data_IF_623890347868
#
_entry.id   IF_623890347868
#
_cell.length_a   1.000
_cell.length_b   1.000
_cell.length_c   1.000
_cell.angle_alpha   90.00
_cell.angle_beta   90.00
_cell.angle_gamma   90.00
#
_symmetry.space_group_name_H-M   'P 1'
#
loop_
_entity.id
_entity.type
_entity.pdbx_description
1 polymer ?
#
# COMPACT_ATOMS: atom_id res chain seq x y z
N UNK A 1 -2.77 36.34 5.18
CA UNK A 1 -1.86 37.29 3.99
C UNK A 1 -0.43 37.97 4.39
N UNK A 2 0.29 37.75 3.52
CA UNK A 2 2.00 37.54 3.77
C UNK A 2 2.38 39.11 3.46
N UNK A 3 3.10 39.27 4.87
CA UNK A 3 3.90 40.77 4.78
C UNK A 3 4.80 40.64 4.52
N UNK A 4 5.57 41.00 3.54
CA UNK A 4 7.31 41.02 3.32
C UNK A 4 8.37 41.04 4.53
N UNK A 5 8.94 40.02 3.82
CA UNK A 5 10.75 39.86 3.75
C UNK A 5 10.93 38.65 2.92
N UNK A 6 12.04 39.02 2.16
CA UNK A 6 12.03 37.44 1.18
C UNK A 6 13.07 36.75 1.98
N UNK A 7 12.60 35.62 1.81
CA UNK A 7 13.44 34.72 2.15
C UNK A 7 13.92 34.03 0.99
N UNK A 8 15.12 33.47 0.78
CA UNK A 8 15.76 33.05 0.01
C UNK A 8 15.12 31.31 -0.47
N UNK A 9 13.65 31.68 -0.51
CA UNK A 9 13.81 29.92 -1.20
C UNK A 9 14.18 30.01 -2.17
N UNK A 10 15.02 28.29 -2.20
CA UNK A 10 15.16 27.85 -2.93
C UNK A 10 14.48 27.18 -3.89
N UNK A 11 13.87 27.92 -4.95
CA UNK A 11 12.91 27.61 -6.13
C UNK A 11 13.24 26.78 -7.31
N UNK A 12 12.78 25.32 -7.16
CA UNK A 12 13.49 24.51 -8.45
C UNK A 12 12.14 24.57 -9.13
N UNK A 13 12.07 23.96 -10.35
CA UNK A 13 11.08 23.70 -11.12
C UNK A 13 10.39 22.07 -10.41
N UNK A 14 10.85 21.74 -9.31
CA UNK A 14 10.17 20.74 -8.82
C UNK A 14 9.79 20.76 -7.30
N UNK A 15 9.41 21.50 -6.73
CA UNK A 15 9.84 21.92 -5.33
C UNK A 15 10.49 23.24 -4.67
N UNK A 16 9.92 23.54 -3.90
CA UNK A 16 10.69 24.06 -2.47
C UNK A 16 10.84 24.22 -1.11
N UNK A 17 12.77 24.57 -1.39
CA UNK A 17 13.12 24.61 0.34
C UNK A 17 12.65 25.29 0.95
N UNK A 18 11.50 25.53 2.13
CA UNK A 18 10.75 26.37 2.63
C UNK A 18 11.37 26.52 4.03
N UNK A 19 12.24 27.64 4.13
CA UNK A 19 12.87 27.97 5.18
C UNK A 19 11.81 28.34 6.50
N UNK A 20 11.98 28.07 7.83
CA UNK A 20 10.90 28.44 8.85
C UNK A 20 11.02 29.76 9.24
N UNK A 21 9.95 29.98 9.29
CA UNK A 21 9.78 31.86 9.54
C UNK A 21 10.85 32.36 11.09
N UNK A 22 11.35 32.70 11.04
CA UNK A 22 11.96 33.81 12.28
C UNK A 22 12.35 35.03 12.07
N UNK A 23 10.88 35.79 12.33
CA UNK A 23 10.61 37.03 12.48
C UNK A 23 10.71 37.62 14.04
N UNK A 24 11.34 39.09 14.11
CA UNK A 24 11.36 40.06 15.12
C UNK A 24 9.86 40.28 15.71
N UNK A 25 8.92 39.42 15.08
CA UNK A 25 7.76 40.35 15.78
C UNK A 25 7.05 39.39 17.15
N UNK A 26 6.74 40.76 17.98
CA UNK A 26 5.98 40.36 19.25
C UNK A 26 5.04 39.37 18.73
N UNK A 27 5.22 37.99 19.22
CA UNK A 27 3.98 37.01 19.26
C UNK A 27 4.10 35.47 18.71
N UNK A 28 3.49 34.63 18.95
CA UNK A 28 3.24 33.06 18.92
C UNK A 28 2.95 33.08 17.02
N UNK A 29 3.68 33.73 16.57
CA UNK A 29 3.03 33.90 15.13
C UNK A 29 3.23 32.71 14.01
N UNK A 30 5.02 32.82 14.23
CA UNK A 30 6.22 31.72 13.69
C UNK A 30 5.72 29.99 14.18
N UNK A 31 5.57 30.26 15.25
CA UNK A 31 5.26 28.83 16.10
C UNK A 31 4.34 28.62 15.28
N UNK A 32 2.74 29.48 15.43
CA UNK A 32 2.07 28.55 14.71
C UNK A 32 1.81 27.99 13.03
N UNK A 33 2.93 29.30 12.51
CA UNK A 33 3.27 29.05 11.38
C UNK A 33 3.86 27.53 11.25
N UNK A 34 4.60 27.08 11.63
CA UNK A 34 5.68 25.99 11.90
C UNK A 34 4.41 25.10 12.10
N UNK A 35 3.88 25.46 13.37
CA UNK A 35 3.09 24.18 13.53
C UNK A 35 1.56 23.73 12.76
N UNK A 36 1.27 24.78 11.80
CA UNK A 36 0.51 24.63 10.60
C UNK A 36 1.12 23.91 9.66
N UNK A 37 2.38 24.26 9.21
CA UNK A 37 3.21 23.21 8.39
C UNK A 37 3.38 22.25 8.69
N UNK A 38 3.53 21.48 9.85
CA UNK A 38 3.86 20.37 10.65
C UNK A 38 2.44 19.25 10.31
N UNK A 39 1.54 20.12 11.01
CA UNK A 39 -0.01 19.25 10.90
C UNK A 39 0.03 18.50 9.21
N UNK A 40 0.08 19.91 8.32
CA UNK A 40 -0.36 19.61 7.11
C UNK A 40 1.04 18.20 6.55
N UNK A 41 2.23 18.66 7.18
CA UNK A 41 2.87 17.32 6.40
C UNK A 41 2.25 15.77 7.14
N UNK A 42 2.32 15.72 8.17
CA UNK A 42 1.31 14.57 9.39
C UNK A 42 0.20 14.03 8.98
N UNK A 43 -0.60 14.92 8.76
CA UNK A 43 -1.95 14.67 7.64
C UNK A 43 -1.67 14.15 6.05
N UNK A 44 -0.29 14.95 5.51
CA UNK A 44 -0.24 14.73 4.44
C UNK A 44 -1.45 15.48 3.57
N UNK A 45 -1.77 16.53 4.01
CA UNK A 45 -2.55 17.75 3.25
C UNK A 45 -2.02 18.70 2.25
N UNK A 46 -1.93 18.74 1.27
CA UNK A 46 -1.55 20.01 0.12
C UNK A 46 -1.91 20.99 0.32
N UNK A 47 -1.09 21.84 0.23
CA UNK A 47 -0.65 23.64 -0.10
C UNK A 47 -0.62 24.36 -1.01
N UNK A 48 -1.08 25.07 -0.74
CA UNK A 48 -0.79 26.26 -2.49
C UNK A 48 0.55 27.03 -1.82
N UNK A 49 1.35 26.71 -2.79
CA UNK A 49 2.99 27.69 -2.91
C UNK A 49 2.69 28.82 -3.48
N UNK A 50 2.57 30.00 -3.45
CA UNK A 50 2.29 30.98 -4.06
C UNK A 50 4.02 31.59 -4.77
N UNK A 51 4.01 31.70 -5.85
CA UNK A 51 5.61 32.45 -6.21
C UNK A 51 5.71 33.57 -7.50
N UNK A 52 6.70 33.97 -7.11
CA UNK A 52 6.52 35.38 -8.37
C UNK A 52 6.60 34.79 -9.50
N UNK A 53 6.41 35.64 -10.28
CA UNK A 53 5.62 35.48 -11.82
C UNK A 53 6.59 35.74 -12.83
N UNK A 54 7.12 35.59 -13.43
CA UNK A 54 7.62 36.18 -15.19
C UNK A 54 6.39 37.46 -15.15
N UNK A 55 5.59 37.81 -15.50
CA UNK A 55 4.62 38.90 -15.19
C UNK A 55 4.40 39.61 -13.53
N UNK A 56 4.86 40.75 -13.60
CA UNK A 56 5.21 41.38 -11.95
C UNK A 56 3.85 41.92 -11.54
N UNK A 57 2.47 41.67 -11.98
CA UNK A 57 1.05 41.67 -11.63
C UNK A 57 0.27 40.25 -10.93
N UNK A 58 1.58 39.27 -11.60
CA UNK A 58 0.99 38.15 -11.05
C UNK A 58 0.99 37.12 -10.22
N UNK A 59 0.89 36.28 -9.74
CA UNK A 59 1.51 35.29 -9.28
C UNK A 59 1.82 33.70 -9.68
N UNK A 60 2.47 32.93 -9.49
CA UNK A 60 2.20 31.56 -9.88
C UNK A 60 1.85 30.69 -8.56
N UNK A 61 0.97 30.08 -9.18
CA UNK A 61 0.30 28.98 -7.95
C UNK A 61 0.69 27.95 -8.26
N UNK A 62 1.14 26.92 -7.22
CA UNK A 62 1.73 25.74 -7.64
C UNK A 62 1.05 25.03 -6.38
N UNK A 63 0.46 23.73 -6.75
CA UNK A 63 -0.10 22.67 -5.58
C UNK A 63 1.13 21.78 -5.09
N UNK A 64 1.88 22.05 -3.25
CA UNK A 64 2.69 21.44 -3.13
C UNK A 64 2.20 20.02 -2.15
N UNK A 65 3.05 19.50 -2.08
CA UNK A 65 3.27 18.37 -0.67
C UNK A 65 4.19 18.49 -0.01
N UNK A 66 4.45 18.54 1.25
CA UNK A 66 5.13 18.24 2.12
C UNK A 66 5.95 16.90 1.98
N UNK A 67 7.12 16.45 1.51
CA UNK A 67 7.66 15.43 1.52
C UNK A 67 8.87 15.05 2.63
N UNK A 68 9.21 15.99 3.16
CA UNK A 68 10.35 16.23 4.49
C UNK A 68 9.88 17.72 5.61
N UNK A 69 10.09 17.31 6.95
CA UNK A 69 9.75 18.17 7.45
C UNK A 69 11.53 18.36 8.88
N UNK A 70 12.17 19.15 8.64
CA UNK A 70 13.61 18.86 9.52
C UNK A 70 13.93 20.31 10.30
N UNK A 71 13.67 19.79 11.61
CA UNK A 71 13.23 20.76 12.67
C UNK A 71 14.80 21.04 13.22
N UNK A 72 15.84 20.08 13.00
CA UNK A 72 17.43 20.61 13.39
C UNK A 72 17.04 21.88 12.30
N UNK A 73 17.47 21.61 11.30
CA UNK A 73 17.68 22.56 9.78
C UNK A 73 16.52 23.76 10.21
N UNK A 74 15.50 23.68 10.49
CA UNK A 74 14.92 24.60 10.72
C UNK A 74 14.09 24.74 8.78
N UNK A 75 13.95 23.74 8.45
CA UNK A 75 13.40 23.83 7.03
C UNK A 75 12.35 22.50 6.51
N UNK A 76 11.29 22.64 5.86
CA UNK A 76 10.86 21.73 4.84
C UNK A 76 11.08 21.76 3.67
N UNK A 77 11.06 20.70 2.85
CA UNK A 77 10.92 20.50 1.40
C UNK A 77 9.43 20.76 1.05
N UNK A 78 8.90 21.40 -0.12
CA UNK A 78 7.75 21.28 -0.40
C UNK A 78 7.86 21.21 -2.01
N UNK A 79 7.17 19.90 -2.43
CA UNK A 79 7.12 18.96 -3.85
C UNK A 79 5.98 19.59 -4.31
N UNK A 80 6.41 20.19 -5.92
CA UNK A 80 5.36 20.21 -6.76
C UNK A 80 4.42 19.27 -6.96
N UNK A 81 3.70 19.14 -6.96
CA UNK A 81 2.65 17.77 -7.61
C UNK A 81 1.18 18.47 -8.46
N UNK A 82 0.61 17.65 -8.93
CA UNK A 82 -0.04 18.13 -10.12
C UNK A 82 -1.48 17.47 -9.55
N UNK A 83 -2.44 18.12 -9.94
CA UNK A 83 -3.62 17.72 -9.41
C UNK A 83 -4.23 16.49 -9.60
N UNK A 84 -3.35 15.32 -10.27
CA UNK A 84 -3.74 14.00 -10.78
C UNK A 84 -2.78 13.19 -9.62
N UNK A 85 -1.87 14.07 -9.12
CA UNK A 85 -0.88 12.93 -8.10
C UNK A 85 -2.04 13.09 -6.57
N UNK A 86 -2.54 13.96 -6.94
CA UNK A 86 -3.60 14.16 -5.66
C UNK A 86 -5.33 14.03 -5.85
N UNK A 87 -4.85 12.90 -6.88
CA UNK A 87 -6.09 12.36 -7.26
C UNK A 87 -6.01 10.83 -6.22
N UNK A 88 -6.26 11.63 -4.64
CA UNK A 88 -6.88 10.56 -4.10
C UNK A 88 -7.95 9.97 -4.43
N UNK A 89 -8.60 9.11 -5.12
CA UNK A 89 -9.69 8.29 -5.98
C UNK A 89 -9.62 7.57 -4.73
N UNK A 90 -10.62 7.90 -3.59
CA UNK A 90 -10.72 7.26 -2.57
C UNK A 90 -10.61 5.36 -3.33
N UNK A 91 -10.02 4.43 -2.81
CA UNK A 91 -9.50 3.40 -3.24
C UNK A 91 -11.01 3.01 -3.10
N UNK A 92 -11.64 1.82 -4.37
CA UNK A 92 -13.04 1.53 -4.44
C UNK A 92 -13.65 0.80 -3.25
N UNK A 93 -14.42 0.47 -2.87
CA UNK A 93 -14.51 -0.29 -1.35
C UNK A 93 -15.12 -1.61 -1.92
N UNK A 94 -14.45 -2.39 -2.07
CA UNK A 94 -15.46 -3.74 -2.82
C UNK A 94 -15.55 -4.75 -2.24
N UNK A 95 -16.66 -4.62 -1.65
CA UNK A 95 -18.54 -5.50 -0.36
C UNK A 95 -17.89 -6.87 -0.53
N UNK A 96 -17.62 -7.36 -2.26
CA UNK A 96 -17.95 -9.23 -2.38
C UNK A 96 -16.71 -9.57 -1.07
N UNK A 97 -17.44 -11.24 -0.82
CA UNK A 97 -16.66 -11.69 -0.21
C UNK A 97 -15.08 -12.17 -1.23
N UNK A 98 -14.07 -12.51 -0.60
CA UNK A 98 -13.18 -13.08 -1.10
C UNK A 98 -13.20 -13.83 -2.29
N UNK A 99 -14.11 -15.27 -2.29
CA UNK A 99 -14.21 -15.72 -3.65
C UNK A 99 -15.25 -15.42 -4.01
N UNK A 100 -16.12 -14.52 -4.14
CA UNK A 100 -17.01 -13.51 -4.99
C UNK A 100 -16.11 -13.08 -5.85
N UNK A 101 -14.93 -12.21 -5.51
CA UNK A 101 -14.17 -11.68 -5.96
C UNK A 101 -13.59 -12.27 -6.67
N UNK A 102 -12.58 -13.15 -5.97
CA UNK A 102 -11.74 -14.28 -7.54
C UNK A 102 -12.72 -14.49 -8.38
N UNK A 103 -14.01 -15.15 -8.10
CA UNK A 103 -14.64 -15.61 -8.80
C UNK A 103 -14.91 -14.78 -10.30
N UNK A 104 -15.60 -13.29 -9.71
CA UNK A 104 -15.21 -12.45 -11.04
C UNK A 104 -14.24 -12.00 -11.81
N UNK A 105 -13.07 -11.99 -11.41
CA UNK A 105 -12.25 -11.69 -11.69
C UNK A 105 -11.58 -12.82 -12.39
N UNK A 106 -12.01 -14.09 -12.64
CA UNK A 106 -11.39 -14.91 -13.10
C UNK A 106 -12.59 -15.15 -14.63
N UNK A 107 -14.16 -14.82 -14.17
CA UNK A 107 -14.45 -14.72 -15.52
C UNK A 107 -14.07 -13.59 -16.24
N UNK A 108 -13.36 -12.75 -15.64
CA UNK A 108 -13.19 -11.40 -16.62
C UNK A 108 -11.92 -12.35 -17.17
N UNK A 109 -10.85 -12.73 -16.85
CA UNK A 109 -9.77 -13.64 -17.46
C UNK A 109 -10.30 -14.68 -18.31
N UNK A 110 -11.16 -15.49 -18.32
CA UNK A 110 -11.89 -16.26 -19.41
C UNK A 110 -12.33 -15.35 -20.52
N UNK A 111 -13.40 -14.66 -20.08
CA UNK A 111 -13.54 -13.83 -21.36
C UNK A 111 -12.35 -13.04 -21.94
N UNK A 112 -11.09 -12.61 -21.52
CA UNK A 112 -9.63 -12.11 -22.15
C UNK A 112 -9.59 -13.19 -23.14
N UNK A 113 -9.65 -14.66 -22.52
CA UNK A 113 -8.11 -15.74 -22.82
C UNK A 113 -9.17 -16.27 -24.06
N UNK A 114 -10.44 -16.17 -24.14
CA UNK A 114 -11.41 -16.36 -25.84
C UNK A 114 -11.19 -15.55 -26.94
N UNK A 115 -10.21 -14.42 -26.82
CA UNK A 115 -9.74 -13.55 -27.22
C UNK A 115 -8.01 -13.99 -28.31
N UNK A 116 -7.58 -13.20 -29.30
CA UNK A 116 -6.20 -13.39 -29.72
C UNK A 116 -5.56 -12.80 -28.83
N UNK A 117 -4.39 -13.54 -28.62
CA UNK A 117 -3.16 -12.70 -28.17
C UNK A 117 -3.13 -11.16 -28.71
N UNK A 118 -3.03 -10.76 -30.24
CA UNK A 118 -2.75 -9.69 -30.38
C UNK A 118 -3.81 -8.87 -29.95
N UNK A 119 -4.70 -9.13 -30.38
CA UNK A 119 -6.30 -8.31 -29.18
C UNK A 119 -6.33 -7.93 -27.89
N UNK A 120 -5.45 -9.11 -27.13
CA UNK A 120 -5.23 -8.53 -25.74
C UNK A 120 -4.07 -7.43 -25.66
N UNK A 121 -2.93 -7.76 -26.49
CA UNK A 121 -1.54 -6.36 -26.42
C UNK A 121 -2.40 -5.51 -27.07
N UNK A 122 -3.02 -5.39 -27.78
CA UNK A 122 -3.53 -3.92 -28.14
C UNK A 122 -4.27 -3.28 -26.95
N UNK A 123 -5.24 -3.92 -26.54
CA UNK A 123 -5.81 -3.40 -25.45
C UNK A 123 -5.04 -3.23 -23.93
N UNK A 124 -3.55 -3.95 -23.79
CA UNK A 124 -2.93 -3.29 -22.83
C UNK A 124 -2.04 -2.37 -23.31
N UNK A 125 -1.84 -1.88 -24.57
CA UNK A 125 -1.02 -0.87 -24.80
C UNK A 125 -1.94 0.23 -25.04
N UNK A 126 -3.26 -0.01 -24.69
CA UNK A 126 -3.89 1.39 -24.91
C UNK A 126 -4.77 1.66 -22.94
N UNK A 127 -4.44 0.80 -22.19
CA UNK A 127 -5.13 0.85 -20.92
C UNK A 127 -3.77 1.29 -19.85
N UNK A 128 -4.35 2.27 -19.41
CA UNK A 128 -3.66 2.49 -18.35
C UNK A 128 -2.67 1.23 -17.63
N UNK A 129 -1.33 2.01 -17.09
CA UNK A 129 -0.58 1.29 -16.43
C UNK A 129 -0.25 1.41 -15.07
N UNK A 130 -1.22 2.15 -14.55
CA UNK A 130 -1.36 2.25 -13.38
C UNK A 130 -2.38 1.54 -12.47
N UNK A 131 -2.07 -0.02 -12.09
CA UNK A 131 -3.58 -0.31 -11.52
C UNK A 131 -4.26 0.47 -10.34
N UNK A 132 -5.58 0.31 -10.37
CA UNK A 132 -6.43 1.34 -9.53
C UNK A 132 -6.58 0.49 -8.22
N UNK A 133 -6.21 1.10 -7.08
CA UNK A 133 -6.48 0.89 -5.95
C UNK A 133 -7.55 0.63 -5.43
N UNK A 134 -7.66 -0.68 -4.74
CA UNK A 134 -9.47 -1.26 -3.77
C UNK A 134 -9.11 -1.59 -2.40
N UNK A 135 -10.02 -1.01 -1.59
CA UNK A 135 -10.22 -1.37 -0.24
C UNK A 135 -10.98 -2.98 -0.59
N UNK A 136 -10.78 -3.78 0.50
CA UNK A 136 -11.53 -4.91 0.79
C UNK A 136 -11.49 -5.40 2.20
N UNK A 137 -13.27 -5.56 2.83
CA UNK A 137 -12.88 -6.10 4.11
C UNK A 137 -12.70 -8.00 3.60
N UNK A 138 -12.19 -8.71 4.80
CA UNK A 138 -11.93 -9.75 4.69
C UNK A 138 -12.53 -10.26 5.81
N UNK A 139 -13.01 -11.68 6.64
CA UNK A 139 -13.33 -11.79 7.46
C UNK A 139 -13.09 -13.46 7.77
N UNK A 140 -11.41 -13.24 8.32
CA UNK A 140 -10.63 -14.92 9.00
C UNK A 140 -10.60 -14.95 10.64
N UNK A 141 -9.96 -16.45 11.06
CA UNK A 141 -10.13 -16.97 11.75
C UNK A 141 -8.87 -17.08 12.14
N UNK A 142 -8.97 -16.41 13.67
CA UNK A 142 -7.80 -16.64 14.51
C UNK A 142 -7.36 -18.24 15.03
N UNK A 143 -6.11 -18.57 14.53
CA UNK A 143 -5.30 -19.38 14.41
C UNK A 143 -5.32 -20.19 15.68
N UNK A 144 -5.07 -20.73 16.40
CA UNK A 144 -3.93 -21.48 17.16
C UNK A 144 -2.87 -21.68 17.35
N UNK A 145 -1.39 -20.54 17.03
CA UNK A 145 -0.33 -20.54 16.98
C UNK A 145 0.07 -22.12 17.40
N UNK A 146 -0.31 -22.72 18.95
CA UNK A 146 0.35 -23.83 18.89
C UNK A 146 0.25 -25.20 18.14
N UNK A 147 -1.25 -25.02 17.55
CA UNK A 147 -1.54 -26.11 16.61
C UNK A 147 -0.67 -26.14 15.42
N UNK A 148 -0.23 -25.05 14.78
CA UNK A 148 0.38 -24.63 13.56
C UNK A 148 1.54 -25.35 14.00
N UNK A 149 2.51 -24.69 15.01
CA UNK A 149 3.61 -25.29 14.90
C UNK A 149 3.67 -26.57 15.62
N UNK A 150 3.22 -27.28 16.46
CA UNK A 150 2.90 -28.52 16.68
C UNK A 150 2.88 -29.71 15.19
N UNK A 151 1.95 -29.28 14.67
CA UNK A 151 1.78 -29.84 13.50
C UNK A 151 2.98 -29.90 12.64
N UNK A 152 3.91 -28.52 12.10
CA UNK A 152 4.97 -28.30 11.71
C UNK A 152 6.00 -29.33 11.94
N UNK A 153 6.06 -29.23 13.19
CA UNK A 153 7.55 -30.08 14.18
C UNK A 153 6.83 -31.52 13.81
N UNK A 154 6.10 -31.95 14.09
CA UNK A 154 5.61 -33.74 13.65
C UNK A 154 5.84 -33.90 12.22
N UNK A 155 5.41 -32.89 11.32
CA UNK A 155 5.61 -33.66 9.71
C UNK A 155 7.02 -33.39 9.43
N UNK A 156 8.25 -32.98 10.12
CA UNK A 156 9.53 -32.81 9.74
C UNK A 156 9.85 -32.88 8.79
N UNK A 157 9.56 -31.68 8.01
CA UNK A 157 9.95 -31.30 6.51
C UNK A 157 8.69 -32.34 5.72
N UNK A 158 8.38 -32.95 6.00
CA UNK A 158 7.33 -34.10 4.79
C UNK A 158 5.87 -33.63 4.48
N UNK A 159 5.50 -33.15 3.62
CA UNK A 159 4.20 -32.99 2.81
C UNK A 159 3.08 -34.49 3.62
N UNK A 160 2.80 -34.07 4.26
CA UNK A 160 1.67 -35.36 4.84
C UNK A 160 0.67 -36.28 3.91
N UNK A 161 0.62 -35.21 2.83
CA UNK A 161 -0.40 -35.89 1.85
C UNK A 161 0.18 -36.15 0.62
N UNK A 162 1.65 -35.88 0.06
CA UNK A 162 2.44 -36.34 -1.16
C UNK A 162 3.47 -37.15 -0.64
N UNK A 163 3.79 -37.02 0.97
CA UNK A 163 5.28 -37.34 1.18
C UNK A 163 6.55 -37.01 0.69
N UNK A 164 6.28 -36.14 -0.21
CA UNK A 164 8.04 -35.42 -0.03
C UNK A 164 8.29 -34.60 0.54
N UNK A 165 9.30 -34.38 0.78
CA UNK A 165 9.98 -33.71 1.27
C UNK A 165 9.16 -31.65 0.99
N UNK A 166 9.51 -31.21 2.02
CA UNK A 166 9.44 -29.36 1.77
C UNK A 166 9.98 -28.70 0.50
N UNK A 167 9.14 -27.92 -0.77
CA UNK A 167 10.03 -27.23 -1.96
C UNK A 167 10.97 -26.78 -2.00
N UNK A 168 11.05 -26.16 -0.25
CA UNK A 168 12.47 -24.89 -0.31
C UNK A 168 12.02 -24.58 1.26
N UNK A 169 13.43 -24.12 1.67
CA UNK A 169 13.75 -23.36 2.93
C UNK A 169 13.68 -22.67 3.43
N UNK A 170 12.81 -21.76 4.81
CA UNK A 170 12.15 -20.54 4.77
C UNK A 170 13.81 -19.51 5.08
N UNK A 171 13.57 -18.74 3.95
CA UNK A 171 14.97 -17.39 4.23
C UNK A 171 14.86 -17.06 5.90
N UNK A 172 13.85 -16.69 6.24
CA UNK A 172 13.33 -16.10 7.43
C UNK A 172 13.76 -16.76 8.66
N UNK A 173 14.28 -18.27 8.87
CA UNK A 173 14.53 -19.15 9.80
C UNK A 173 15.13 -20.54 9.34
N UNK A 174 15.48 -20.93 8.53
CA UNK A 174 16.30 -21.85 7.74
C UNK A 174 15.09 -23.15 8.18
N UNK A 175 13.52 -22.91 8.54
CA UNK A 175 12.87 -24.30 8.40
C UNK A 175 12.29 -25.07 7.17
N UNK A 176 12.12 -26.01 6.98
CA UNK A 176 11.59 -26.47 5.97
C UNK A 176 10.12 -25.78 5.39
N UNK A 177 9.70 -25.38 3.67
CA UNK A 177 8.32 -24.85 4.22
C UNK A 177 7.19 -25.73 3.96
N UNK A 178 6.76 -25.76 5.02
CA UNK A 178 4.88 -26.65 4.83
C UNK A 178 3.89 -25.64 5.37
N UNK A 179 2.44 -25.63 4.51
CA UNK A 179 1.48 -25.08 4.96
C UNK A 179 0.36 -25.62 5.85
N UNK A 180 -0.35 -25.22 7.15
CA UNK A 180 -0.74 -25.99 7.79
C UNK A 180 -2.48 -25.90 7.27
N UNK A 181 -2.72 -26.63 6.62
CA UNK A 181 -3.95 -26.65 6.10
C UNK A 181 -5.41 -27.59 7.49
N UNK A 182 -6.37 -27.00 7.61
CA UNK A 182 -7.25 -27.66 8.40
C UNK A 182 -8.07 -28.86 7.10
N UNK A 183 -8.56 -30.17 7.55
CA UNK A 183 -8.96 -31.09 6.84
C UNK A 183 -10.47 -30.81 6.63
N UNK A 184 -10.97 -30.60 7.79
CA UNK A 184 -12.54 -29.84 8.05
C UNK A 184 -12.11 -28.73 8.29
N UNK A 185 -12.74 -27.67 6.98
CA UNK A 185 -12.48 -26.15 7.01
C UNK A 185 -13.24 -25.52 7.76
N UNK A 186 -12.27 -24.30 8.94
CA UNK A 186 -12.81 -23.60 9.99
C UNK A 186 -14.30 -23.01 9.30
N UNK A 187 -14.68 -22.66 8.15
CA UNK A 187 -15.77 -21.72 7.40
C UNK A 187 -16.85 -23.41 7.52
N UNK A 188 -16.66 -24.44 7.67
CA UNK A 188 -17.47 -25.25 7.79
C UNK A 188 -17.77 -25.75 9.28
N UNK A 189 -17.20 -24.95 10.18
CA UNK A 189 -17.09 -25.39 11.96
C UNK A 189 -16.15 -26.71 12.20
N UNK A 190 -15.05 -26.78 10.96
CA UNK A 190 -13.96 -27.39 11.24
C UNK A 190 -13.58 -27.24 12.87
N UNK A 191 -12.91 -28.08 13.53
CA UNK A 191 -11.79 -27.54 15.06
C UNK A 191 -10.59 -27.22 14.31
N UNK A 192 -9.74 -26.05 15.57
CA UNK A 192 -8.53 -25.83 15.77
C UNK A 192 -8.30 -26.49 16.36
N UNK A 193 -7.49 -27.89 16.24
CA UNK A 193 -6.82 -29.00 16.64
C UNK A 193 -6.36 -29.63 15.74
N UNK A 194 -5.22 -30.73 16.31
CA UNK A 194 -4.07 -31.30 16.07
C UNK A 194 -4.80 -32.46 15.04
N UNK A 195 -5.85 -32.85 14.98
CA UNK A 195 -6.61 -34.03 14.44
C UNK A 195 -7.18 -33.06 13.60
N UNK A 196 -7.30 -32.16 13.33
CA UNK A 196 -8.20 -31.53 12.17
C UNK A 196 -7.22 -30.67 11.23
N UNK A 197 -5.99 -31.11 11.10
CA UNK A 197 -4.76 -30.08 10.56
C UNK A 197 -3.91 -30.83 10.30
N UNK A 198 -3.39 -30.95 8.54
CA UNK A 198 -2.19 -31.39 7.94
C UNK A 198 -1.30 -30.31 7.41
N UNK A 199 -0.08 -30.59 7.92
CA UNK A 199 1.27 -29.90 7.02
C UNK A 199 1.33 -30.50 5.64
N UNK A 200 0.88 -29.73 4.70
CA UNK A 200 1.27 -29.64 2.98
C UNK A 200 2.17 -28.85 2.30
N UNK A 201 2.59 -29.30 1.50
CA UNK A 201 3.01 -28.50 0.25
C UNK A 201 2.22 -27.50 -0.33
N UNK A 202 2.88 -25.98 -0.60
CA UNK A 202 1.96 -25.31 -1.66
C UNK A 202 1.28 -26.27 -2.71
N UNK A 203 2.19 -26.89 -3.68
CA UNK A 203 1.15 -27.56 -4.26
C UNK A 203 -0.30 -28.32 -4.04
N UNK A 204 0.21 -29.01 -3.30
CA UNK A 204 -0.72 -30.23 -2.59
C UNK A 204 -1.83 -29.30 -1.67
N UNK A 205 -1.75 -27.95 -1.21
CA UNK A 205 -2.39 -27.65 -0.76
C UNK A 205 -3.29 -26.51 -1.46
N UNK A 206 -2.83 -26.26 -2.68
CA UNK A 206 -3.70 -25.61 -3.94
C UNK A 206 -4.18 -26.76 -4.45
N UNK A 207 -3.88 -27.74 -4.73
CA UNK A 207 -4.76 -28.89 -5.39
C UNK A 207 -6.05 -29.48 -4.44
N UNK A 208 -6.09 -29.09 -3.55
CA UNK A 208 -7.30 -29.39 -2.36
C UNK A 208 -8.02 -28.58 -2.06
N UNK A 209 -7.81 -27.20 -2.65
CA UNK A 209 -8.45 -25.92 -2.61
C UNK A 209 -9.31 -26.22 -3.98
N UNK A 210 -8.99 -26.56 -5.20
CA UNK A 210 -8.93 -25.94 -6.49
C UNK A 210 -8.87 -27.34 -7.53
N UNK A 211 -8.57 -27.79 -7.15
CA UNK A 211 -8.31 -29.74 -7.95
C UNK A 211 -6.84 -29.40 -8.78
#
# INVERSE_FOLDING_TARGET
>A
MHTGKDYSDDFSDQGINYDFPATKRNGSHDQNEIQALKNCYEAKIPLFVISKSANKKLRDVHIGLIENFDNEQNKAYIKFVSLKELDVSEPQLVRDTQAKYINKFDALVNKSQVTTSAKRQKRILASDKTPKKVLRYIEDYARNPNVVAEALYKAKGICEACHQPAPFIKKSNGEPYLEVHHIKPLSEGGEDSLENVQAICPNCHRKMHFG
#
